data_IF_927904336270
#
_entry.id   IF_927904336270
#
_cell.length_a   1.000
_cell.length_b   1.000
_cell.length_c   1.000
_cell.angle_alpha   90.00
_cell.angle_beta   90.00
_cell.angle_gamma   90.00
#
_symmetry.space_group_name_H-M   'P 1'
#
loop_
_entity.id
_entity.type
_entity.pdbx_description
1 polymer ?
#
# COMPACT_ATOMS: atom_id res chain seq x y z
N UNK A 1 4.15 6.15 4.31
CA UNK A 1 3.56 6.55 3.02
C UNK A 1 5.10 7.61 2.28
N UNK A 2 4.50 8.70 2.94
CA UNK A 2 5.09 9.84 2.62
C UNK A 2 7.13 9.81 2.98
N UNK A 3 7.62 8.94 4.00
CA UNK A 3 8.74 8.07 4.03
C UNK A 3 9.31 7.94 2.79
N UNK A 4 8.38 6.48 1.62
CA UNK A 4 8.45 5.83 1.02
C UNK A 4 8.44 6.81 -0.13
N UNK A 5 7.90 7.87 -0.14
CA UNK A 5 7.92 9.08 -1.17
C UNK A 5 8.82 9.89 -1.59
N UNK A 6 9.47 10.04 -0.20
CA UNK A 6 10.67 11.22 -0.27
C UNK A 6 12.00 9.81 -0.73
N UNK A 7 11.72 9.02 -0.35
CA UNK A 7 13.04 7.89 -1.06
C UNK A 7 13.16 7.49 -1.87
N UNK A 8 12.02 8.08 -2.68
CA UNK A 8 11.87 7.63 -4.38
C UNK A 8 11.08 6.29 -4.48
N UNK A 9 10.74 5.59 -3.77
CA UNK A 9 10.32 4.13 -3.86
C UNK A 9 9.41 4.35 -4.66
N UNK A 10 8.59 5.08 -4.24
CA UNK A 10 7.20 5.20 -4.73
C UNK A 10 6.78 6.42 -5.49
N UNK A 11 5.87 6.72 -6.49
CA UNK A 11 5.42 8.19 -6.45
C UNK A 11 4.97 9.09 -6.09
N UNK A 12 3.48 8.19 -6.01
CA UNK A 12 2.50 8.68 -4.97
C UNK A 12 1.77 7.71 -4.17
N UNK A 13 0.73 8.05 -3.29
CA UNK A 13 -0.28 7.53 -2.95
C UNK A 13 -1.81 8.14 -2.51
N UNK A 14 -2.74 7.45 -2.79
CA UNK A 14 -4.00 7.98 -2.54
C UNK A 14 -4.67 7.10 -1.84
N UNK A 15 -5.62 7.46 -0.76
CA UNK A 15 -6.07 6.94 0.34
C UNK A 15 -7.82 7.34 -0.63
N UNK A 16 -8.46 6.26 -0.62
CA UNK A 16 -9.93 6.64 -1.61
C UNK A 16 -11.08 5.79 -0.47
N UNK A 17 -12.26 6.57 0.06
CA UNK A 17 -13.21 5.90 0.17
C UNK A 17 -14.09 5.72 -0.70
N UNK A 18 -14.81 5.01 -1.09
CA UNK A 18 -15.74 3.98 -1.70
C UNK A 18 -16.95 4.03 -1.03
N UNK A 19 -17.99 3.89 -1.77
CA UNK A 19 -19.13 3.21 -1.11
C UNK A 19 -19.44 2.17 -1.97
N UNK A 20 -19.06 0.58 -1.11
CA UNK A 20 -19.46 -0.18 -2.29
C UNK A 20 -20.67 -0.49 -2.01
N UNK A 21 -21.11 -1.60 -3.07
CA UNK A 21 -22.22 -2.02 -3.58
C UNK A 21 -22.82 -3.49 -3.19
N UNK A 22 -21.53 -4.40 -2.42
CA UNK A 22 -21.63 -5.08 -1.55
C UNK A 22 -20.83 -5.35 -0.19
N UNK A 23 -20.83 -6.36 0.60
CA UNK A 23 -20.04 -6.49 1.80
C UNK A 23 -18.54 -7.09 1.06
N UNK A 24 -18.66 -7.08 0.41
CA UNK A 24 -16.94 -8.20 -0.44
C UNK A 24 -16.51 -6.90 -1.31
N UNK A 25 -17.05 -5.97 -1.69
CA UNK A 25 -16.26 -4.26 -2.14
C UNK A 25 -16.05 -3.52 -0.93
N UNK A 26 -14.25 -2.73 -1.39
CA UNK A 26 -13.45 -2.30 -0.40
C UNK A 26 -14.58 -0.83 -0.44
N UNK A 27 -14.81 -0.41 0.88
CA UNK A 27 -15.31 0.84 1.53
C UNK A 27 -14.23 1.83 1.58
N UNK A 28 -12.74 1.51 1.76
CA UNK A 28 -11.50 2.05 1.17
C UNK A 28 -10.48 1.30 0.84
N UNK A 29 -9.96 2.06 -0.01
CA UNK A 29 -8.70 1.71 -1.14
C UNK A 29 -7.40 2.29 -0.38
N UNK A 30 -6.13 1.89 -0.68
CA UNK A 30 -4.95 2.55 -0.31
C UNK A 30 -4.47 2.37 -1.56
N UNK A 31 -4.04 3.35 -2.89
CA UNK A 31 -3.80 3.01 -4.21
C UNK A 31 -2.21 3.70 -4.02
N UNK A 32 -0.95 2.96 -4.24
CA UNK A 32 0.34 3.74 -4.46
C UNK A 32 0.87 3.34 -5.57
N UNK A 33 1.16 4.34 -6.52
CA UNK A 33 2.21 4.64 -7.84
C UNK A 33 3.29 4.41 -7.63
N UNK A 34 3.40 3.80 -8.26
CA UNK A 34 5.01 3.31 -8.56
C UNK A 34 5.39 3.69 -9.81
N UNK A 35 7.06 4.01 -10.49
CA UNK A 35 7.36 4.22 -11.46
C UNK A 35 7.48 3.39 -12.76
N UNK A 36 7.18 2.22 -12.50
CA UNK A 36 6.42 0.92 -13.54
C UNK A 36 6.68 -0.36 -12.24
N UNK A 37 6.22 -1.27 -13.27
CA UNK A 37 5.67 -2.83 -13.20
C UNK A 37 6.46 -2.78 -12.06
N UNK A 38 8.25 -3.47 -12.90
CA UNK A 38 9.21 -3.76 -11.92
C UNK A 38 9.57 -3.22 -10.14
N UNK A 39 9.02 -1.83 -10.33
CA UNK A 39 9.40 -1.77 -9.24
C UNK A 39 7.96 -1.73 -7.90
N UNK A 40 7.16 -1.71 -8.67
CA UNK A 40 5.84 -2.14 -8.02
C UNK A 40 6.06 -3.92 -6.91
N UNK A 41 6.66 -4.89 -7.82
CA UNK A 41 7.33 -6.30 -7.48
C UNK A 41 8.44 -6.34 -6.90
N UNK A 42 9.67 -5.86 -7.28
CA UNK A 42 10.57 -6.22 -6.54
C UNK A 42 11.64 -5.23 -5.97
N UNK A 43 10.75 -4.09 -5.21
CA UNK A 43 11.43 -3.42 -3.83
C UNK A 43 10.94 -3.58 -2.51
N UNK A 44 10.74 -4.59 -2.46
CA UNK A 44 10.56 -4.86 -0.60
C UNK A 44 11.65 -4.96 0.19
N UNK A 45 12.75 -4.80 -0.37
CA UNK A 45 13.76 -5.21 0.75
C UNK A 45 14.06 -3.81 1.22
N UNK A 46 14.29 -2.67 0.27
CA UNK A 46 14.06 -1.22 0.34
C UNK A 46 13.03 -0.87 0.82
N UNK A 47 11.50 -1.22 0.62
CA UNK A 47 10.44 -0.58 1.46
C UNK A 47 10.79 -0.92 2.98
N UNK A 48 11.27 -1.94 3.30
CA UNK A 48 11.68 -2.61 4.83
C UNK A 48 12.28 -1.98 5.18
N UNK A 49 13.27 -1.36 4.74
CA UNK A 49 14.76 -0.55 4.94
C UNK A 49 14.00 0.99 5.67
N UNK A 50 13.64 1.49 5.32
CA UNK A 50 12.53 2.63 5.30
C UNK A 50 11.57 2.58 6.09
N UNK A 51 10.69 1.59 6.12
CA UNK A 51 9.78 1.05 7.04
C UNK A 51 10.13 1.33 8.69
N UNK A 52 11.37 0.36 8.70
CA UNK A 52 12.40 -0.27 9.59
C UNK A 52 13.09 1.63 10.29
N UNK A 53 13.15 1.94 9.71
CA UNK A 53 13.76 3.42 10.15
C UNK A 53 12.87 4.63 10.93
N UNK A 54 11.36 4.13 10.25
CA UNK A 54 10.43 5.34 10.55
C UNK A 54 9.39 5.21 11.75
N UNK A 55 9.31 3.30 11.51
CA UNK A 55 8.35 2.76 12.28
C UNK A 55 8.59 2.05 13.32
N UNK A 56 10.17 1.63 13.04
CA UNK A 56 10.59 0.47 14.47
C UNK A 56 10.38 -0.79 13.61
N UNK A 57 10.77 -1.87 14.29
CA UNK A 57 11.09 -3.41 13.70
C UNK A 57 10.19 -3.97 13.59
N UNK A 58 10.39 -5.19 12.46
CA UNK A 58 9.72 -5.81 11.87
C UNK A 58 8.36 -6.24 12.73
N UNK A 59 8.61 -6.95 14.22
CA UNK A 59 8.00 -7.22 15.14
C UNK A 59 6.96 -6.23 15.64
N UNK A 60 7.64 -5.09 15.78
CA UNK A 60 6.64 -3.80 16.07
C UNK A 60 5.21 -3.77 14.62
N UNK A 61 5.91 -3.83 13.72
CA UNK A 61 5.22 -3.37 13.00
C UNK A 61 4.03 -4.96 12.67
N UNK A 62 4.54 -6.18 12.68
CA UNK A 62 3.59 -6.90 12.58
C UNK A 62 2.82 -6.93 13.79
N UNK A 63 2.91 -6.66 15.17
CA UNK A 63 2.15 -6.01 16.26
C UNK A 63 0.83 -5.53 16.02
N UNK A 64 1.24 -4.04 15.10
CA UNK A 64 -0.25 -3.58 14.66
C UNK A 64 -0.71 -3.77 13.65
N UNK A 65 -0.26 -4.80 12.36
CA UNK A 65 -1.08 -4.91 11.72
C UNK A 65 -1.82 -5.96 12.02
N UNK A 66 -1.98 -6.92 12.80
CA UNK A 66 -2.60 -7.99 13.31
C UNK A 66 -3.38 -7.10 14.55
N UNK A 67 -3.17 -6.34 14.90
CA UNK A 67 -4.52 -5.50 15.78
C UNK A 67 -5.47 -4.27 15.20
N UNK A 68 -4.64 -4.23 13.96
CA UNK A 68 -5.69 -3.45 13.13
C UNK A 68 -7.23 -4.59 12.21
N UNK A 69 -6.80 -6.10 12.55
CA UNK A 69 -7.84 -7.10 12.04
C UNK A 69 -8.99 -7.16 12.68
N UNK A 70 -8.41 -6.61 13.56
CA UNK A 70 -9.84 -6.51 14.84
C UNK A 70 -11.13 -5.90 14.42
N UNK A 71 -10.67 -4.97 13.16
CA UNK A 71 -11.77 -3.98 13.05
C UNK A 71 -11.55 -3.51 11.44
N UNK A 72 -11.00 -4.61 10.74
CA UNK A 72 -10.99 -4.47 9.61
C UNK A 72 -10.66 -5.71 8.83
N UNK A 73 -11.34 -5.99 7.56
CA UNK A 73 -11.23 -7.03 6.66
C UNK A 73 -10.05 -6.69 5.28
N UNK A 74 -9.37 -7.27 5.46
CA UNK A 74 -8.52 -7.28 4.09
C UNK A 74 -8.84 -8.26 3.01
N UNK A 75 -9.21 -7.51 2.09
CA UNK A 75 -9.95 -8.25 0.59
C UNK A 75 -9.34 -8.13 0.05
N UNK A 76 -7.91 -7.55 -0.69
CA UNK A 76 -7.03 -8.21 -1.16
C UNK A 76 -6.11 -6.97 -1.50
N UNK A 77 -5.42 -7.21 -2.64
CA UNK A 77 -4.46 -6.42 -3.72
C UNK A 77 -4.74 -6.34 -4.67
N UNK A 78 -5.05 -5.01 -5.54
CA UNK A 78 -5.53 -4.95 -7.14
C UNK A 78 -4.15 -4.27 -7.76
N UNK A 79 -3.87 -5.00 -8.82
CA UNK A 79 -2.75 -4.17 -10.12
C UNK A 79 -3.47 -3.48 -10.67
N UNK A 80 -3.31 -1.92 -11.26
CA UNK A 80 -3.99 -1.14 -11.46
C UNK A 80 -3.11 -0.55 -13.12
N UNK A 81 -3.33 -0.85 -14.17
CA UNK A 81 -2.75 0.09 -14.93
C UNK A 81 -3.20 1.02 -15.67
N UNK A 82 -2.91 1.84 -15.70
CA UNK A 82 -4.09 3.08 -16.95
C UNK A 82 -2.94 2.42 -18.28
N UNK A 83 -4.46 2.18 -18.99
CA UNK A 83 -4.35 1.87 -21.02
C UNK A 83 -4.56 2.77 -21.62
N UNK A 84 -3.58 3.91 -21.86
CA UNK A 84 -3.67 5.31 -23.03
C UNK A 84 -3.97 5.18 -24.25
N UNK A 85 -4.88 4.88 -24.96
CA UNK A 85 -5.53 4.93 -26.03
C UNK A 85 -5.67 6.38 -26.93
N UNK A 86 -4.04 6.07 -28.09
CA UNK A 86 -3.59 7.11 -28.99
C UNK A 86 -4.78 6.67 -30.25
#
# INVERSE_FOLDING_TARGET
MEAFKKAGLIIDYKVLKLIPKSPDQPNISLCITYKNGAAALDKGVELEEVAKKVIGSTDVQNKARVGRNEYRKVLGTEYVREIILN
#
